data_IF_790927740620
#
_entry.id   IF_790927740620
#
_cell.length_a   1.000
_cell.length_b   1.000
_cell.length_c   1.000
_cell.angle_alpha   90.00
_cell.angle_beta   90.00
_cell.angle_gamma   90.00
#
_symmetry.space_group_name_H-M   'P 1'
#
loop_
_entity.id
_entity.type
_entity.pdbx_description
1 polymer ?
#
# COMPACT_ATOMS: atom_id res chain seq x y z
N UNK A 1 17.14 -11.57 16.55
CA UNK A 1 16.22 -11.07 17.73
C UNK A 1 16.99 -9.68 18.16
N UNK A 2 16.43 -8.72 18.31
CA UNK A 2 17.22 -7.01 18.43
C UNK A 2 16.44 -7.07 19.95
N UNK A 3 17.51 -6.07 21.22
CA UNK A 3 16.57 -5.75 22.31
C UNK A 3 17.07 -3.95 22.37
N UNK A 4 16.31 -3.34 22.52
CA UNK A 4 16.83 -2.08 23.14
C UNK A 4 16.24 -1.53 23.91
N UNK A 5 17.03 -0.74 24.80
CA UNK A 5 17.05 0.09 25.78
C UNK A 5 15.77 1.05 25.82
N UNK A 6 14.88 1.97 26.29
CA UNK A 6 14.30 2.48 26.24
C UNK A 6 15.05 3.69 27.22
N UNK A 7 15.23 5.46 26.43
CA UNK A 7 16.23 6.29 26.65
C UNK A 7 15.12 7.47 27.49
N UNK A 8 16.18 8.54 26.85
CA UNK A 8 15.30 9.91 27.89
C UNK A 8 14.10 10.00 27.05
N UNK A 9 13.14 10.55 27.70
CA UNK A 9 11.96 11.05 26.80
C UNK A 9 10.66 9.27 26.21
N UNK A 10 10.97 8.19 26.85
CA UNK A 10 10.72 7.20 26.35
C UNK A 10 11.45 6.88 24.92
N UNK A 11 12.29 7.47 24.56
CA UNK A 11 12.48 6.89 22.86
C UNK A 11 13.33 5.60 22.33
N UNK A 12 12.88 4.60 21.57
CA UNK A 12 13.68 3.71 21.59
C UNK A 12 14.29 3.67 19.97
N UNK A 13 15.58 3.48 20.26
CA UNK A 13 16.24 3.50 18.74
C UNK A 13 15.96 1.69 17.70
N UNK A 14 15.55 2.30 16.87
CA UNK A 14 14.87 1.07 15.97
C UNK A 14 16.03 0.72 15.01
N UNK A 15 16.22 -1.22 15.75
CA UNK A 15 17.76 -1.41 14.67
C UNK A 15 17.85 -1.19 13.50
N UNK A 16 19.04 -0.78 13.03
CA UNK A 16 19.27 -0.51 11.66
C UNK A 16 19.07 -1.71 10.74
N UNK A 17 18.92 -2.55 10.82
CA UNK A 17 18.26 -4.10 9.70
C UNK A 17 16.81 -3.81 9.66
N UNK A 18 15.98 -3.19 11.04
CA UNK A 18 14.58 -3.56 10.85
C UNK A 18 14.37 -1.85 10.40
N UNK A 19 15.44 -0.84 10.34
CA UNK A 19 14.99 0.15 9.65
C UNK A 19 14.98 -0.04 7.91
N UNK A 20 16.50 -0.55 7.50
CA UNK A 20 16.39 -0.99 6.09
C UNK A 20 15.27 -1.67 5.62
N UNK A 21 14.85 -3.12 6.28
CA UNK A 21 13.53 -3.51 5.73
C UNK A 21 12.40 -2.83 5.28
N UNK A 22 12.48 -2.26 6.44
CA UNK A 22 10.96 -1.47 6.21
C UNK A 22 11.36 -0.07 5.55
N UNK A 23 12.36 0.11 4.86
CA UNK A 23 12.87 1.67 4.07
C UNK A 23 12.17 2.56 4.93
N UNK A 24 12.57 2.62 6.73
CA UNK A 24 12.35 3.83 7.47
C UNK A 24 13.41 4.63 7.55
N UNK A 25 12.97 5.90 7.43
CA UNK A 25 13.76 7.14 7.22
C UNK A 25 13.40 8.12 7.93
N UNK A 26 14.03 9.27 8.75
CA UNK A 26 13.92 10.52 9.42
C UNK A 26 12.36 11.07 9.11
N UNK A 27 11.60 11.28 9.93
CA UNK A 27 10.66 11.82 9.74
C UNK A 27 9.36 10.77 9.51
N UNK A 28 9.47 9.69 8.49
CA UNK A 28 8.80 8.26 8.95
C UNK A 28 7.66 8.31 10.20
N UNK A 29 6.08 7.76 9.94
CA UNK A 29 5.65 8.10 10.72
C UNK A 29 4.77 6.54 10.78
N UNK A 30 5.32 6.32 12.47
CA UNK A 30 4.50 5.13 12.94
C UNK A 30 3.23 4.76 13.67
N UNK A 31 2.40 4.38 13.65
CA UNK A 31 1.49 4.18 14.18
C UNK A 31 1.52 3.06 15.30
N UNK A 32 0.54 3.53 17.07
CA UNK A 32 1.20 2.55 17.51
C UNK A 32 0.24 1.55 17.93
N UNK A 33 -0.29 0.51 18.20
CA UNK A 33 -1.50 -0.18 18.85
C UNK A 33 -0.72 -1.03 20.00
N UNK A 34 -1.59 -1.61 20.57
CA UNK A 34 -1.84 -3.03 21.59
C UNK A 34 -1.81 -4.23 21.02
N UNK A 35 -1.38 -5.39 21.35
CA UNK A 35 -2.13 -6.59 20.97
C UNK A 35 -1.69 -8.14 22.55
N UNK A 36 -2.54 -8.05 22.98
CA UNK A 36 -2.75 -8.26 24.49
C UNK A 36 -1.00 -7.94 25.08
N UNK A 37 0.22 -8.70 25.24
CA UNK A 37 1.60 -8.40 25.84
C UNK A 37 2.37 -8.26 24.62
N UNK A 38 1.87 -7.05 23.66
CA UNK A 38 2.66 -6.83 22.53
C UNK A 38 2.95 -5.25 22.57
N UNK A 39 3.45 -4.25 22.33
CA UNK A 39 3.61 -3.24 21.50
C UNK A 39 3.75 -3.71 20.18
N UNK A 40 2.99 -2.97 19.01
CA UNK A 40 2.73 -3.27 17.85
C UNK A 40 2.73 -1.98 17.08
N UNK A 41 4.03 -1.76 16.13
CA UNK A 41 4.26 -0.44 15.47
C UNK A 41 3.79 -0.75 13.41
N UNK A 42 3.74 0.16 13.27
CA UNK A 42 2.89 -0.20 11.53
C UNK A 42 3.38 1.39 10.71
N UNK A 43 4.23 0.74 9.96
CA UNK A 43 4.31 2.38 9.39
C UNK A 43 3.39 2.65 8.43
N UNK A 44 3.00 3.89 8.68
CA UNK A 44 2.14 4.64 8.19
C UNK A 44 2.68 5.51 6.93
N UNK A 45 2.55 5.32 5.64
CA UNK A 45 2.76 6.29 4.75
C UNK A 45 1.56 7.58 4.99
N UNK A 46 1.66 8.49 4.81
CA UNK A 46 0.86 9.42 4.82
C UNK A 46 0.36 9.52 3.13
N UNK A 47 -1.01 9.29 3.13
CA UNK A 47 -1.57 9.03 2.19
C UNK A 47 -1.87 10.53 1.84
N UNK A 48 -1.24 11.12 1.06
CA UNK A 48 -1.69 12.31 0.79
C UNK A 48 -3.33 12.45 -0.08
N UNK A 49 -3.64 13.24 0.76
CA UNK A 49 -5.41 13.49 0.76
C UNK A 49 -6.04 13.30 -0.96
N UNK A 50 -5.09 13.91 -1.71
CA UNK A 50 -5.32 13.91 -3.25
C UNK A 50 -5.19 12.02 -3.89
N UNK A 51 -4.58 11.27 -3.31
CA UNK A 51 -4.58 9.57 -3.59
C UNK A 51 -5.44 8.63 -2.53
N UNK A 52 -6.25 9.25 -1.42
CA UNK A 52 -6.83 8.58 -0.76
C UNK A 52 -7.56 7.45 -1.57
N UNK A 53 -8.68 8.10 -2.82
CA UNK A 53 -9.59 7.56 -3.21
C UNK A 53 -8.88 6.06 -3.75
N UNK A 54 -7.89 5.97 -3.96
CA UNK A 54 -6.80 4.74 -4.46
C UNK A 54 -6.63 3.86 -3.50
N UNK A 55 -6.84 4.08 -2.28
CA UNK A 55 -7.38 2.75 -1.31
C UNK A 55 -8.62 2.82 -0.49
N UNK A 56 -9.77 3.15 -1.47
CA UNK A 56 -11.16 2.74 -0.68
C UNK A 56 -11.12 1.43 -1.36
N UNK A 57 -12.40 0.60 -0.37
CA UNK A 57 -12.57 -0.45 -0.35
C UNK A 57 -12.68 -1.12 -1.95
N UNK A 58 -13.83 -0.44 -2.34
CA UNK A 58 -13.93 -0.31 -3.61
C UNK A 58 -13.25 -0.35 -5.40
N UNK A 59 -12.34 0.71 -4.84
CA UNK A 59 -11.18 0.90 -5.80
C UNK A 59 -10.40 -0.20 -5.43
N UNK A 60 -10.07 -0.98 -4.53
CA UNK A 60 -8.76 -2.10 -4.30
C UNK A 60 -9.62 -3.65 -4.57
N UNK A 61 -10.77 -3.67 -4.50
CA UNK A 61 -11.96 -4.51 -5.13
C UNK A 61 -11.46 -4.55 -6.87
N UNK A 62 -11.77 -3.60 -7.49
CA UNK A 62 -11.22 -2.94 -8.82
C UNK A 62 -10.43 -3.40 -9.00
N UNK A 63 -9.17 -3.40 -8.51
CA UNK A 63 -8.09 -3.64 -9.01
C UNK A 63 -7.25 -5.04 -8.49
N UNK A 64 -8.11 -5.89 -7.61
CA UNK A 64 -7.93 -7.24 -7.43
C UNK A 64 -9.18 -8.18 -8.35
N UNK A 65 -10.20 -7.58 -9.18
CA UNK A 65 -10.81 -7.81 -10.39
C UNK A 65 -9.77 -7.90 -11.61
N UNK A 66 -9.33 -6.37 -12.13
CA UNK A 66 -8.51 -6.77 -12.87
C UNK A 66 -7.03 -7.90 -12.96
N UNK A 67 -6.46 -7.72 -11.72
CA UNK A 67 -5.36 -8.56 -11.57
C UNK A 67 -5.97 -10.17 -11.88
N UNK A 68 -6.95 -10.84 -11.29
CA UNK A 68 -7.58 -11.75 -11.81
C UNK A 68 -7.55 -11.87 -13.06
N UNK A 69 -8.33 -11.03 -14.00
CA UNK A 69 -8.32 -11.21 -15.74
C UNK A 69 -7.00 -10.81 -16.20
N UNK A 70 -5.91 -10.09 -15.54
CA UNK A 70 -4.77 -10.18 -15.91
C UNK A 70 -4.07 -11.93 -15.92
N UNK A 71 -4.35 -12.28 -14.71
CA UNK A 71 -3.74 -13.94 -14.57
C UNK A 71 -4.99 -15.07 -15.56
N UNK A 72 -6.38 -14.59 -15.66
CA UNK A 72 -6.87 -15.72 -16.32
C UNK A 72 -6.52 -14.67 -18.15
N UNK A 73 -6.20 -14.21 -18.62
CA UNK A 73 -5.80 -13.73 -19.55
C UNK A 73 -6.97 -13.04 -20.11
N UNK A 74 -7.75 -12.75 -19.60
CA UNK A 74 -8.96 -11.69 -19.54
C UNK A 74 -9.00 -10.40 -19.92
N UNK A 75 -7.67 -10.00 -20.40
CA UNK A 75 -7.48 -8.65 -21.11
C UNK A 75 -7.18 -8.72 -22.33
N UNK A 76 -7.63 -7.21 -22.91
CA UNK A 76 -7.77 -6.79 -24.06
C UNK A 76 -6.99 -5.68 -24.44
N UNK A 77 -5.93 -5.31 -24.54
CA UNK A 77 -4.97 -4.26 -25.08
C UNK A 77 -5.32 -4.04 -26.58
N UNK A 78 -5.77 -2.45 -26.57
CA UNK A 78 -6.09 -2.14 -28.13
C UNK A 78 -4.61 -1.05 -28.44
N UNK A 79 -4.04 -1.27 -29.52
CA UNK A 79 -3.00 0.09 -30.11
C UNK A 79 -3.45 1.20 -30.16
N UNK A 80 -4.61 1.32 -30.33
CA UNK A 80 -5.33 3.05 -30.32
C UNK A 80 -6.66 2.64 -29.96
N UNK A 81 -7.02 4.69 -29.65
CA UNK A 81 -8.50 4.84 -29.37
C UNK A 81 -9.27 4.59 -30.09
N UNK A 82 -9.00 4.21 -31.66
CA UNK A 82 -10.10 4.31 -32.39
C UNK A 82 -10.42 2.76 -32.98
N UNK A 83 -9.57 2.20 -32.50
CA UNK A 83 -9.63 0.30 -32.25
C UNK A 83 -10.47 0.02 -31.32
N UNK A 84 -10.11 0.93 -30.40
CA UNK A 84 -11.16 0.99 -28.77
C UNK A 84 -12.37 0.79 -28.85
N UNK A 85 -12.72 2.13 -29.89
CA UNK A 85 -13.90 2.90 -30.11
C UNK A 85 -15.24 1.82 -31.13
N UNK A 86 -14.40 1.07 -32.22
CA UNK A 86 -14.62 0.07 -33.12
C UNK A 86 -15.33 -0.95 -32.15
N UNK A 87 -14.17 -1.54 -30.90
CA UNK A 87 -14.85 -2.36 -30.29
C UNK A 87 -16.26 -2.68 -29.21
N UNK A 88 -15.74 -1.52 -28.84
CA UNK A 88 -17.24 -0.89 -28.00
C UNK A 88 -18.30 -0.24 -28.37
N UNK A 89 -18.50 0.03 -29.78
CA UNK A 89 -19.09 0.67 -30.93
C UNK A 89 -20.91 0.20 -31.11
N UNK A 90 -20.99 -1.15 -30.23
CA UNK A 90 -22.43 -1.98 -30.80
C UNK A 90 -23.14 -1.75 -29.42
N UNK A 91 -23.03 -0.94 -28.55
CA UNK A 91 -23.82 -0.30 -27.74
C UNK A 91 -24.18 1.59 -27.37
N UNK A 92 -24.75 1.73 -28.30
CA UNK A 92 -25.16 3.39 -28.49
C UNK A 92 -25.76 3.62 -29.64
#
# INVERSE_FOLDING_TARGET
MFITKITRNFQITIPAEIRKFFNLQVGSLLDFSRERHKIVLQQKRLIDEDQAWFWTKEWQKGEKEVEKDKKLNRIRSFKDVSEMKKHFKVFI
#
